data_IF_676662299992
#
_entry.id   IF_676662299992
#
_cell.length_a   1.000
_cell.length_b   1.000
_cell.length_c   1.000
_cell.angle_alpha   90.00
_cell.angle_beta   90.00
_cell.angle_gamma   90.00
#
_symmetry.space_group_name_H-M   'P 1'
#
loop_
_entity.id
_entity.type
_entity.pdbx_description
1 polymer ?
#
# COMPACT_ATOMS: atom_id res chain seq x y z
N UNK A 1 7.05 -41.17 -11.69
CA UNK A 1 7.09 -39.22 -11.16
C UNK A 1 6.15 -39.46 -9.89
N UNK A 2 7.59 -39.03 -8.80
CA UNK A 2 6.96 -38.42 -7.66
C UNK A 2 6.60 -37.21 -7.85
N UNK A 3 5.08 -36.56 -8.34
CA UNK A 3 4.17 -35.21 -7.10
C UNK A 3 5.32 -34.72 -5.92
N UNK A 4 6.53 -33.51 -5.96
CA UNK A 4 6.81 -32.57 -4.83
C UNK A 4 6.17 -31.92 -4.53
N UNK A 5 5.36 -32.32 -3.25
CA UNK A 5 4.66 -31.69 -1.95
C UNK A 5 5.22 -30.86 -1.72
N UNK A 6 5.47 -29.39 -2.08
CA UNK A 6 5.89 -28.46 -1.47
C UNK A 6 4.98 -28.07 -0.06
N UNK A 7 5.63 -28.51 1.02
CA UNK A 7 5.22 -28.46 1.96
C UNK A 7 5.68 -26.54 2.18
N UNK A 8 4.46 -25.85 2.37
CA UNK A 8 4.37 -24.25 2.81
C UNK A 8 4.82 -24.48 4.06
N UNK A 9 6.21 -24.30 4.71
CA UNK A 9 6.42 -24.22 6.05
C UNK A 9 6.17 -22.55 6.43
N UNK A 10 5.10 -22.70 7.73
CA UNK A 10 5.04 -20.94 8.40
C UNK A 10 6.12 -20.71 8.81
N UNK A 11 6.90 -20.35 8.56
CA UNK A 11 8.33 -19.67 9.47
C UNK A 11 8.16 -17.98 9.14
N UNK A 12 7.86 -17.15 10.04
CA UNK A 12 7.49 -16.24 10.13
C UNK A 12 7.47 -15.79 11.84
N UNK A 13 8.31 -15.12 12.40
CA UNK A 13 8.34 -14.73 14.05
C UNK A 13 6.85 -14.27 14.39
N UNK A 14 6.27 -14.88 15.02
CA UNK A 14 4.87 -14.81 15.80
C UNK A 14 4.67 -13.10 16.05
N UNK A 15 4.57 -12.22 15.29
CA UNK A 15 4.02 -10.99 15.33
C UNK A 15 2.17 -11.33 15.29
N UNK A 16 1.35 -10.83 15.78
CA UNK A 16 -0.02 -10.62 15.38
C UNK A 16 -0.08 -10.43 14.04
N UNK A 17 -1.20 -11.03 12.81
CA UNK A 17 -1.41 -10.73 11.90
C UNK A 17 -2.43 -9.32 11.97
N UNK A 18 -1.85 -7.97 11.26
CA UNK A 18 -2.67 -7.24 11.41
C UNK A 18 -3.61 -7.58 10.29
N UNK A 19 -2.97 -8.01 8.62
CA UNK A 19 -4.12 -8.00 7.76
C UNK A 19 -3.68 -9.38 7.37
N UNK A 20 -4.56 -10.50 7.48
CA UNK A 20 -4.68 -11.53 6.26
C UNK A 20 -5.44 -11.89 5.07
N UNK A 21 -5.18 -12.07 4.19
CA UNK A 21 -6.17 -12.56 2.74
C UNK A 21 -6.01 -14.20 3.21
N UNK A 22 -7.29 -14.93 2.63
CA UNK A 22 -7.34 -16.18 3.04
C UNK A 22 -8.21 -16.72 1.99
N UNK A 23 -7.16 -17.31 0.83
CA UNK A 23 -7.88 -17.74 -0.35
C UNK A 23 -9.03 -16.95 -1.10
N UNK A 24 -8.43 -15.56 -1.47
CA UNK A 24 -8.82 -14.45 -2.10
C UNK A 24 -9.35 -15.00 -3.78
N UNK A 25 -10.43 -14.97 -4.09
CA UNK A 25 -10.98 -15.19 -5.33
C UNK A 25 -11.64 -13.54 -5.50
N UNK A 26 -11.49 -12.90 -6.53
CA UNK A 26 -12.01 -11.49 -7.12
C UNK A 26 -12.08 -11.51 -8.19
N UNK A 27 -13.14 -11.13 -9.10
CA UNK A 27 -13.53 -11.07 -10.10
C UNK A 27 -14.07 -9.55 -10.95
N UNK A 28 -13.82 -9.36 -12.20
CA UNK A 28 -14.45 -8.37 -13.30
C UNK A 28 -15.10 -8.78 -13.84
N UNK A 29 -16.38 -8.76 -13.76
CA UNK A 29 -17.51 -9.70 -14.57
C UNK A 29 -17.08 -11.04 -14.51
N UNK A 30 -16.60 -11.60 -15.97
CA UNK A 30 -16.26 -12.91 -15.98
C UNK A 30 -14.77 -12.93 -15.28
N UNK A 31 -13.69 -12.15 -15.82
CA UNK A 31 -12.31 -12.09 -15.48
C UNK A 31 -11.88 -12.60 -14.10
N UNK A 32 -11.26 -13.52 -13.90
CA UNK A 32 -10.91 -13.90 -12.74
C UNK A 32 -9.81 -13.61 -12.18
N UNK A 33 -9.67 -12.81 -11.83
CA UNK A 33 -8.39 -10.94 -11.43
C UNK A 33 -7.48 -11.69 -10.64
N UNK A 34 -8.20 -11.90 -9.24
CA UNK A 34 -7.45 -13.10 -7.94
C UNK A 34 -7.99 -14.49 -7.80
N UNK A 35 -7.00 -15.28 -7.73
CA UNK A 35 -6.99 -16.57 -7.76
C UNK A 35 -7.01 -17.80 -6.69
N UNK A 36 -7.24 -17.71 -5.42
CA UNK A 36 -6.54 -17.90 -4.45
C UNK A 36 -5.56 -17.47 -3.84
N UNK A 37 -5.83 -16.14 -3.27
CA UNK A 37 -4.68 -15.25 -3.16
C UNK A 37 -4.85 -15.43 -1.41
N UNK A 38 -3.89 -15.97 -0.71
CA UNK A 38 -3.45 -15.88 0.65
C UNK A 38 -1.59 -15.15 0.65
N UNK A 39 -2.12 -14.13 1.74
CA UNK A 39 -0.97 -12.94 2.27
C UNK A 39 -1.49 -12.45 3.62
N UNK A 40 -0.14 -12.19 4.33
CA UNK A 40 -0.41 -11.63 5.36
C UNK A 40 0.51 -10.66 5.95
N UNK A 41 0.07 -9.33 6.50
CA UNK A 41 0.95 -8.24 6.99
C UNK A 41 0.91 -8.15 8.45
N UNK A 42 2.52 -8.55 9.21
CA UNK A 42 2.42 -8.15 10.62
C UNK A 42 2.48 -6.61 10.91
N UNK A 43 1.89 -6.56 12.11
CA UNK A 43 1.50 -5.05 12.63
C UNK A 43 3.55 -4.47 12.69
N UNK A 44 2.96 -2.67 12.49
CA UNK A 44 4.48 -2.99 12.53
C UNK A 44 5.81 -3.06 11.05
N UNK A 45 4.76 -4.12 10.17
CA UNK A 45 5.99 -4.51 9.51
C UNK A 45 5.72 -3.35 7.80
N UNK A 46 6.75 -3.51 6.82
CA UNK A 46 6.71 -3.07 5.28
C UNK A 46 6.41 -4.36 4.64
N UNK A 47 5.57 -4.42 3.51
CA UNK A 47 4.94 -5.60 2.84
C UNK A 47 5.05 -5.39 1.74
N UNK A 48 6.01 -5.96 0.54
CA UNK A 48 5.79 -4.92 -0.60
C UNK A 48 5.09 -6.58 -1.60
N UNK A 49 4.03 -6.13 -2.53
CA UNK A 49 3.60 -7.01 -3.60
C UNK A 49 3.83 -6.12 -4.71
N UNK A 50 5.00 -7.38 -5.83
CA UNK A 50 5.38 -6.65 -6.93
C UNK A 50 4.82 -7.97 -7.66
N UNK A 51 4.93 -7.19 -8.55
CA UNK A 51 4.70 -7.76 -10.23
C UNK A 51 4.13 -7.17 -11.04
N UNK A 52 4.72 -7.98 -12.32
CA UNK A 52 3.62 -6.69 -13.55
C UNK A 52 2.66 -6.48 -14.01
N UNK A 53 2.10 -5.26 -15.05
CA UNK A 53 1.17 -5.14 -15.12
C UNK A 53 0.30 -5.93 -15.63
N UNK A 54 -1.63 -5.94 -15.13
CA UNK A 54 -2.47 -6.66 -15.29
C UNK A 54 -2.19 -8.05 -14.08
N UNK A 55 -0.82 -8.26 -13.27
CA UNK A 55 -0.69 -9.26 -12.14
C UNK A 55 -1.88 -9.41 -11.19
N UNK A 56 -2.87 -8.38 -11.14
CA UNK A 56 -3.58 -8.11 -9.67
C UNK A 56 -3.57 -7.18 -8.48
N UNK A 57 -2.08 -6.91 -8.92
CA UNK A 57 -1.69 -6.16 -7.40
C UNK A 57 -3.12 -4.92 -7.36
N UNK A 58 -3.58 -4.01 -7.88
CA UNK A 58 -4.51 -2.86 -7.88
C UNK A 58 -5.38 -3.75 -7.66
N UNK A 59 -5.51 -4.90 -7.82
CA UNK A 59 -7.01 -5.51 -7.04
C UNK A 59 -7.17 -6.17 -6.05
N UNK A 60 -5.78 -6.39 -5.66
CA UNK A 60 -5.49 -7.14 -4.46
C UNK A 60 -5.65 -5.87 -3.11
N UNK A 61 -5.37 -4.23 -3.54
CA UNK A 61 -5.79 -3.78 -2.26
C UNK A 61 -7.10 -3.13 -2.93
N UNK A 62 -7.14 -2.95 -3.66
CA UNK A 62 -9.13 -2.56 -3.67
C UNK A 62 -10.08 -3.64 -3.29
N UNK A 63 -9.38 -5.04 -2.88
CA UNK A 63 -10.11 -6.03 -2.29
C UNK A 63 -9.95 -5.69 -0.84
N UNK A 64 -8.90 -5.67 -0.28
CA UNK A 64 -8.82 -5.11 1.31
C UNK A 64 -9.22 -4.01 1.26
N UNK A 65 -9.01 -2.92 0.71
CA UNK A 65 -9.89 -1.58 1.27
C UNK A 65 -11.58 -1.87 1.03
N UNK A 66 -12.19 -2.95 1.08
CA UNK A 66 -13.73 -2.95 0.70
C UNK A 66 -13.86 -1.80 -0.43
N UNK A 67 -13.36 -1.85 -1.42
CA UNK A 67 -13.64 -1.46 -2.98
C UNK A 67 -14.50 -2.30 -3.82
N UNK A 68 -13.81 -3.44 -3.51
CA UNK A 68 -14.68 -4.60 -4.16
C UNK A 68 -14.45 -5.49 -3.14
N UNK A 69 -15.72 -5.97 -3.16
CA UNK A 69 -16.11 -7.64 -2.62
C UNK A 69 -14.97 -8.24 -3.29
N UNK A 70 -14.07 -9.21 -2.01
CA UNK A 70 -13.87 -10.99 -2.53
C UNK A 70 -15.20 -12.26 -2.91
N UNK A 71 -15.39 -12.78 -4.31
CA UNK A 71 -16.40 -13.65 -4.48
C UNK A 71 -16.08 -14.99 -3.54
N UNK A 72 -15.11 -15.24 -3.29
CA UNK A 72 -14.69 -16.15 -2.09
C UNK A 72 -13.81 -16.03 -1.46
N UNK A 73 -13.27 -16.72 -0.35
CA UNK A 73 -12.21 -16.16 0.71
C UNK A 73 -12.75 -14.90 1.41
N UNK A 74 -11.96 -14.73 2.69
CA UNK A 74 -11.75 -13.78 3.34
C UNK A 74 -10.73 -12.75 4.00
N UNK A 75 -11.39 -11.53 3.74
CA UNK A 75 -10.29 -10.48 4.76
C UNK A 75 -10.26 -10.51 5.83
N UNK A 76 -9.04 -10.42 6.21
CA UNK A 76 -9.19 -10.55 7.93
C UNK A 76 -8.23 -9.11 8.39
N UNK A 77 -9.35 -8.11 9.28
CA UNK A 77 -8.53 -7.35 9.40
C UNK A 77 -8.65 -6.91 11.14
N UNK A 78 -6.92 -7.05 12.47
CA UNK A 78 -7.57 -6.95 13.48
C UNK A 78 -8.01 -7.84 14.05
N UNK A 79 -7.82 -9.14 13.49
CA UNK A 79 -8.62 -10.37 13.70
C UNK A 79 -10.19 -10.01 13.26
N UNK A 80 -10.98 -9.53 12.53
CA UNK A 80 -11.86 -9.33 12.27
C UNK A 80 -12.52 -9.40 10.23
N UNK A 81 -13.22 -10.25 10.20
CA UNK A 81 -13.47 -10.45 8.78
C UNK A 81 -14.20 -9.42 8.22
N UNK A 82 -13.46 -8.80 7.21
CA UNK A 82 -13.82 -7.53 6.81
C UNK A 82 -14.15 -7.39 5.21
N UNK A 83 -14.79 -8.97 4.61
CA UNK A 83 -15.25 -9.01 3.65
C UNK A 83 -16.32 -8.56 3.46
N UNK A 84 -16.30 -7.61 1.87
CA UNK A 84 -17.72 -6.41 1.61
C UNK A 84 -17.96 -5.90 2.48
N UNK A 85 -17.20 -5.39 3.52
CA UNK A 85 -17.54 -4.47 4.03
C UNK A 85 -16.96 -2.89 3.28
N UNK A 86 -17.77 -1.79 3.24
CA UNK A 86 -17.67 -0.73 2.64
C UNK A 86 -16.28 -0.05 3.08
N UNK A 87 -15.70 0.42 2.26
CA UNK A 87 -14.52 1.06 2.31
C UNK A 87 -14.29 2.36 3.26
N UNK A 88 -15.31 3.50 3.38
CA UNK A 88 -15.39 4.23 4.43
C UNK A 88 -15.79 3.50 5.80
N UNK A 89 -16.34 2.75 6.05
CA UNK A 89 -16.36 1.54 7.12
C UNK A 89 -14.81 1.21 7.50
N UNK A 90 -14.02 0.80 6.87
CA UNK A 90 -12.79 0.01 6.92
C UNK A 90 -12.01 1.43 7.22
N UNK A 91 -12.04 2.15 6.53
CA UNK A 91 -11.15 3.37 6.75
C UNK A 91 -11.46 3.93 8.11
N UNK A 92 -12.55 4.04 9.17
CA UNK A 92 -12.74 4.35 9.78
C UNK A 92 -12.12 3.66 10.91
N UNK A 93 -11.66 2.61 10.91
CA UNK A 93 -10.79 1.11 11.83
C UNK A 93 -9.58 1.42 11.93
N UNK A 94 -9.08 2.66 11.02
CA UNK A 94 -7.21 2.71 10.94
C UNK A 94 -7.16 2.52 9.52
N UNK A 95 -7.69 1.92 8.68
CA UNK A 95 -6.93 1.73 7.35
C UNK A 95 -6.85 2.82 6.74
N UNK A 96 -5.93 3.04 5.76
CA UNK A 96 -5.92 4.40 4.61
C UNK A 96 -5.34 3.67 2.99
N UNK A 97 -6.14 4.26 2.37
CA UNK A 97 -5.58 3.58 0.61
C UNK A 97 -5.17 4.47 -0.29
N UNK A 98 -4.18 5.10 -0.55
CA UNK A 98 -3.46 5.99 -1.94
C UNK A 98 -3.58 5.23 -3.06
N UNK A 99 -4.37 5.78 -3.33
CA UNK A 99 -4.99 4.49 -4.90
C UNK A 99 -3.55 5.12 -6.10
N UNK A 100 -3.51 4.64 -7.35
CA UNK A 100 -3.04 4.88 -8.45
C UNK A 100 -3.13 5.94 -8.83
N UNK A 101 -2.61 6.73 -9.59
CA UNK A 101 -2.90 8.17 -10.06
C UNK A 101 -3.63 8.94 -9.00
N UNK A 102 -2.96 9.32 -8.32
CA UNK A 102 -2.90 10.29 -6.58
C UNK A 102 -4.34 10.83 -6.54
N UNK A 103 -5.15 10.91 -6.97
CA UNK A 103 -6.66 10.84 -6.79
C UNK A 103 -6.84 12.07 -5.80
N UNK A 104 -5.85 13.27 -6.10
CA UNK A 104 -6.10 14.68 -5.01
C UNK A 104 -7.63 15.56 -5.26
N UNK A 105 -7.85 16.14 -4.56
CA UNK A 105 -9.13 17.34 -5.27
C UNK A 105 -7.93 18.29 -5.74
N UNK A 106 -7.82 18.63 -7.13
CA UNK A 106 -7.05 19.55 -7.93
C UNK A 106 -7.65 20.56 -7.56
N UNK A 107 -9.09 20.90 -7.28
CA UNK A 107 -9.38 22.63 -7.30
C UNK A 107 -9.51 22.69 -5.96
N UNK A 108 -9.06 22.07 -4.84
CA UNK A 108 -8.75 22.19 -3.47
C UNK A 108 -7.24 22.74 -3.24
N UNK A 109 -7.16 23.61 -2.37
CA UNK A 109 -5.38 23.73 -2.02
C UNK A 109 -5.02 22.82 -1.54
N UNK A 110 -3.82 23.18 -1.24
CA UNK A 110 -2.70 21.56 -0.44
C UNK A 110 -3.45 21.37 1.38
N UNK A 111 -3.79 22.82 1.51
CA UNK A 111 -4.53 23.08 3.18
C UNK A 111 -5.57 22.14 3.15
N UNK A 112 -6.68 22.27 2.33
CA UNK A 112 -8.21 21.78 1.97
C UNK A 112 -8.35 20.44 1.72
N UNK A 113 -7.30 19.81 0.61
CA UNK A 113 -6.82 18.80 1.05
C UNK A 113 -6.78 17.35 2.44
N UNK A 114 -6.07 17.99 3.11
CA UNK A 114 -5.47 17.24 4.19
C UNK A 114 -6.47 17.61 5.04
N UNK A 115 -7.46 18.56 5.33
CA UNK A 115 -8.47 18.38 6.08
C UNK A 115 -9.89 18.16 5.41
N UNK A 116 -9.39 17.66 3.98
CA UNK A 116 -10.66 16.60 3.44
C UNK A 116 -10.01 15.17 3.96
N UNK A 117 -8.98 15.04 4.03
CA UNK A 117 -8.40 13.68 4.85
C UNK A 117 -8.81 13.34 6.17
N UNK A 118 -8.96 14.42 7.18
CA UNK A 118 -9.64 14.52 8.26
C UNK A 118 -10.94 14.28 8.30
N UNK A 119 -11.39 13.77 7.43
CA UNK A 119 -12.75 13.81 7.52
C UNK A 119 -13.91 12.88 8.84
N UNK A 120 -12.69 11.91 9.18
CA UNK A 120 -13.67 10.76 10.42
C UNK A 120 -12.99 12.49 11.44
N UNK A 121 -12.35 12.90 11.88
CA UNK A 121 -11.85 13.53 12.94
C UNK A 121 -12.89 14.89 13.47
N UNK A 122 -12.95 14.87 14.49
CA UNK A 122 -14.02 15.98 14.51
C UNK A 122 -13.60 16.67 15.40
N UNK A 123 -12.37 16.51 16.30
CA UNK A 123 -11.58 17.80 16.78
C UNK A 123 -10.74 18.42 16.10
N UNK A 124 -11.19 19.91 16.07
CA UNK A 124 -9.81 20.90 15.03
C UNK A 124 -8.46 21.00 15.64
N UNK A 125 -8.27 20.50 16.59
CA UNK A 125 -6.91 20.80 17.14
C UNK A 125 -6.61 19.86 16.94
N UNK A 126 -6.98 18.31 17.00
CA UNK A 126 -6.02 17.42 16.20
C UNK A 126 -6.01 17.57 14.97
N UNK A 127 -6.92 17.98 14.03
CA UNK A 127 -6.90 18.22 12.65
C UNK A 127 -5.41 18.93 12.04
N UNK A 128 -5.37 19.85 13.46
CA UNK A 128 -4.47 21.07 12.85
C UNK A 128 -3.07 20.79 13.13
N UNK A 129 -3.18 19.89 14.33
CA UNK A 129 -1.73 18.83 15.03
C UNK A 129 -1.04 18.16 13.42
N UNK A 130 -1.44 17.30 13.26
CA UNK A 130 -1.84 16.25 12.04
C UNK A 130 -0.99 17.18 10.73
N UNK A 131 -2.10 18.39 10.32
CA UNK A 131 -1.88 19.08 9.26
C UNK A 131 -0.20 19.48 9.30
N UNK A 132 0.43 20.04 10.88
CA UNK A 132 1.32 20.63 11.06
C UNK A 132 2.47 19.22 11.04
N UNK A 133 2.38 18.12 11.41
CA UNK A 133 2.98 16.47 11.66
C UNK A 133 3.31 16.31 9.64
N UNK A 134 2.05 16.53 9.10
CA UNK A 134 1.86 16.22 7.08
C UNK A 134 3.30 17.27 7.07
N UNK A 135 3.23 18.54 6.89
CA UNK A 135 4.02 19.62 6.60
C UNK A 135 5.46 19.64 7.24
N UNK A 136 5.91 18.51 8.39
CA UNK A 136 6.87 18.33 8.71
C UNK A 136 7.34 17.79 7.88
N UNK A 137 6.36 16.46 7.90
CA UNK A 137 7.30 15.13 6.54
C UNK A 137 7.27 15.46 5.64
N UNK A 138 6.49 16.67 5.12
CA UNK A 138 6.37 16.94 3.69
C UNK A 138 6.68 18.56 3.35
N UNK A 139 7.75 19.13 3.65
CA UNK A 139 7.97 20.65 3.74
C UNK A 139 7.89 20.91 2.79
N UNK A 140 7.75 20.45 1.33
CA UNK A 140 7.65 21.30 0.13
C UNK A 140 5.98 21.39 0.38
N UNK A 141 4.74 20.70 0.80
CA UNK A 141 3.98 20.33 0.61
C UNK A 141 3.24 22.18 1.79
N UNK A 142 4.31 22.67 2.95
CA UNK A 142 4.01 23.44 3.88
C UNK A 142 4.25 24.47 2.73
N UNK A 143 5.70 24.92 1.75
CA UNK A 143 5.75 26.43 1.52
C UNK A 143 4.33 26.09 0.14
N UNK A 144 3.85 25.44 -0.22
CA UNK A 144 2.52 25.48 -1.11
C UNK A 144 1.24 25.40 -0.51
N UNK A 145 0.82 25.87 0.59
CA UNK A 145 -0.13 25.58 1.60
C UNK A 145 -1.58 25.99 1.14
N UNK A 146 -1.45 27.38 0.43
CA UNK A 146 -2.80 27.45 -0.57
C UNK A 146 -2.56 27.74 -1.60
N UNK A 147 -1.38 26.92 -2.04
CA UNK A 147 -1.92 26.28 -3.93
C UNK A 147 -2.66 24.87 -3.69
N UNK A 148 -3.20 25.64 -5.01
CA UNK A 148 -4.29 24.67 -5.85
C UNK A 148 -3.56 23.13 -6.30
N UNK A 149 -4.05 22.15 -5.60
CA UNK A 149 -3.57 20.74 -5.73
C UNK A 149 -3.43 20.53 -7.58
N UNK A 150 -4.32 20.95 -8.12
CA UNK A 150 -4.45 20.52 -9.66
C UNK A 150 -3.00 21.17 -10.35
N UNK A 151 -2.51 22.37 -9.64
CA UNK A 151 -1.49 23.02 -10.32
C UNK A 151 0.14 22.72 -9.72
N UNK A 152 0.32 21.89 -9.00
CA UNK A 152 1.10 20.95 -8.80
C UNK A 152 2.04 19.95 -9.46
N UNK A 153 2.87 20.27 -9.53
CA UNK A 153 4.42 18.74 -10.53
C UNK A 153 3.51 17.49 -9.50
N UNK A 154 3.47 16.59 -10.31
CA UNK A 154 3.28 14.76 -10.22
C UNK A 154 3.82 14.24 -8.88
N UNK A 155 5.36 14.86 -8.77
CA UNK A 155 5.54 14.30 -7.64
C UNK A 155 5.04 14.85 -6.31
N UNK A 156 4.62 16.36 -6.31
CA UNK A 156 3.91 17.06 -5.26
C UNK A 156 2.96 16.56 -4.99
N UNK A 157 1.98 16.12 -5.84
CA UNK A 157 0.47 15.57 -5.71
C UNK A 157 0.78 14.58 -5.48
N UNK A 158 1.61 13.36 -5.58
CA UNK A 158 1.96 12.56 -5.32
C UNK A 158 2.10 12.50 -3.33
N UNK A 159 2.96 12.96 -3.30
CA UNK A 159 3.18 13.47 -1.45
C UNK A 159 2.16 13.80 -1.16
N UNK A 160 1.45 15.10 -1.45
CA UNK A 160 -0.23 15.24 -1.10
C UNK A 160 -1.45 14.56 -0.52
N UNK A 161 -1.35 13.14 -2.01
CA UNK A 161 -1.95 12.52 -1.88
C UNK A 161 -1.38 11.06 -0.78
N UNK A 162 -0.36 11.28 -0.66
CA UNK A 162 0.22 10.62 1.37
C UNK A 162 -0.14 11.31 2.00
N UNK A 163 -0.05 12.14 2.07
CA UNK A 163 -0.01 12.82 3.13
C UNK A 163 -1.88 13.30 3.42
N UNK A 164 -2.35 13.67 2.62
CA UNK A 164 -3.86 13.40 2.93
C UNK A 164 -4.28 12.01 4.01
N UNK A 165 -3.53 10.91 3.34
CA UNK A 165 -4.06 9.37 3.75
C UNK A 165 -3.09 9.33 5.08
N UNK A 166 -2.28 10.11 5.67
CA UNK A 166 -2.36 10.25 7.08
C UNK A 166 -2.34 11.16 7.90
N UNK A 167 -3.76 11.99 7.69
CA UNK A 167 -4.69 12.46 8.42
C UNK A 167 -5.69 11.65 9.14
N UNK A 168 -5.88 10.46 9.26
CA UNK A 168 -6.75 9.87 10.10
C UNK A 168 -5.65 8.81 10.87
N UNK A 169 -4.24 9.13 11.27
CA UNK A 169 -3.04 8.34 11.76
C UNK A 169 -3.65 6.39 11.38
N UNK A 170 -3.20 6.28 10.18
CA UNK A 170 -3.66 5.04 10.28
C UNK A 170 -2.69 4.00 10.58
N UNK A 171 -3.32 2.70 11.09
CA UNK A 171 -2.72 1.61 11.80
C UNK A 171 -2.08 0.76 10.31
N UNK A 172 -2.40 0.75 8.93
CA UNK A 172 -2.53 0.13 7.63
C UNK A 172 -2.62 1.17 7.05
N UNK A 173 -1.36 1.48 5.98
CA UNK A 173 -1.08 2.75 4.73
C UNK A 173 -1.20 1.20 3.49
N UNK A 174 -2.10 1.68 2.67
CA UNK A 174 -2.06 0.93 1.51
C UNK A 174 -1.47 1.72 0.58
N UNK A 175 -0.22 1.50 -0.06
CA UNK A 175 0.18 2.30 -1.42
C UNK A 175 0.28 1.21 -2.65
N UNK A 176 -0.83 2.52 -3.57
CA UNK A 176 -0.81 1.75 -4.93
C UNK A 176 0.17 2.26 -6.01
N UNK A 177 1.24 1.70 -6.57
CA UNK A 177 2.01 2.13 -7.40
C UNK A 177 2.55 3.78 -7.03
N UNK A 178 2.74 4.03 -5.61
CA UNK A 178 3.16 5.44 -5.42
C UNK A 178 4.41 6.14 -6.51
N UNK A 179 5.00 5.00 -6.73
CA UNK A 179 6.61 5.62 -7.52
C UNK A 179 6.12 6.23 -9.26
N UNK A 180 4.90 5.52 -9.39
CA UNK A 180 4.28 5.63 -10.92
C UNK A 180 4.84 6.79 -11.34
N UNK A 181 5.31 7.09 -12.63
CA UNK A 181 4.92 8.37 -13.36
C UNK A 181 6.15 9.62 -12.80
N UNK A 182 6.65 8.86 -11.58
CA UNK A 182 7.65 10.06 -11.50
C UNK A 182 9.08 10.46 -11.56
N UNK A 183 9.82 11.47 -11.13
CA UNK A 183 11.23 11.76 -11.55
C UNK A 183 12.19 10.61 -10.48
N UNK A 184 13.04 10.20 -11.10
CA UNK A 184 14.11 9.16 -10.27
C UNK A 184 14.06 9.99 -8.58
N UNK A 185 14.47 11.72 -8.38
CA UNK A 185 14.80 12.01 -6.74
C UNK A 185 13.24 12.35 -6.44
N UNK A 186 12.21 12.52 -6.76
CA UNK A 186 11.04 12.00 -6.20
C UNK A 186 10.39 10.50 -6.02
N UNK A 187 11.06 9.85 -6.69
CA UNK A 187 10.44 8.12 -6.27
C UNK A 187 11.49 7.94 -4.95
N UNK A 188 12.88 8.36 -4.63
CA UNK A 188 13.80 8.14 -3.42
C UNK A 188 13.21 9.36 -2.52
N UNK A 189 12.62 10.40 -2.60
CA UNK A 189 12.13 10.91 -1.74
C UNK A 189 10.25 10.37 -1.15
N UNK A 190 9.98 9.58 -1.94
CA UNK A 190 8.85 9.08 -1.27
C UNK A 190 8.94 7.98 -0.85
N UNK A 191 9.88 6.87 -1.47
CA UNK A 191 10.54 5.67 -0.35
C UNK A 191 11.05 6.05 0.80
N UNK A 192 11.79 7.21 0.71
CA UNK A 192 12.21 7.25 2.03
C UNK A 192 11.45 7.77 3.29
N UNK A 193 10.12 8.63 2.85
CA UNK A 193 9.22 8.96 3.33
C UNK A 193 8.52 7.67 4.11
N UNK A 194 8.33 7.07 2.78
CA UNK A 194 7.40 5.41 3.70
C UNK A 194 8.13 4.34 4.74
N UNK A 195 9.69 4.72 4.66
CA UNK A 195 10.39 3.98 5.43
C UNK A 195 10.45 5.03 6.44
N UNK A 196 10.63 6.44 6.69
CA UNK A 196 10.63 7.08 8.32
C UNK A 196 9.11 6.90 8.73
N UNK A 197 7.88 6.60 8.17
CA UNK A 197 6.52 6.77 8.47
C UNK A 197 6.47 5.04 9.27
N UNK A 198 7.35 3.90 8.40
CA UNK A 198 7.61 2.93 9.50
C UNK A 198 8.08 2.79 10.70
N UNK A 199 9.49 3.45 10.47
CA UNK A 199 10.70 3.36 11.52
C UNK A 199 10.04 4.26 12.78
N UNK A 200 9.68 5.58 12.28
CA UNK A 200 9.40 6.39 13.16
C UNK A 200 8.02 6.51 14.05
N UNK A 201 7.36 6.06 13.59
CA UNK A 201 5.93 5.93 13.88
C UNK A 201 5.41 4.64 13.88
N UNK A 202 5.82 3.20 13.49
CA UNK A 202 5.43 1.99 13.75
C UNK A 202 4.39 1.58 12.48
N UNK A 203 4.31 2.92 11.90
CA UNK A 203 2.73 2.67 10.79
C UNK A 203 2.78 1.33 9.49
N UNK A 204 2.36 0.43 9.87
CA UNK A 204 2.15 -1.09 8.98
C UNK A 204 1.92 -0.45 7.74
N UNK A 205 2.73 -0.93 6.46
CA UNK A 205 2.80 -0.79 5.00
C UNK A 205 2.78 -1.44 4.46
N UNK A 206 1.12 -1.91 3.57
CA UNK A 206 1.24 -2.57 2.03
C UNK A 206 1.50 -1.91 1.06
N UNK A 207 2.91 -2.06 0.48
CA UNK A 207 3.05 -1.53 -0.17
C UNK A 207 3.30 -2.25 -1.92
N UNK A 208 2.26 -2.03 -2.95
CA UNK A 208 2.34 -2.41 -3.96
C UNK A 208 3.06 -1.42 -5.49
N UNK A 209 4.27 -1.99 -6.28
CA UNK A 209 4.84 -1.67 -6.82
C UNK A 209 5.27 -2.53 -8.23
N UNK A 210 5.56 -1.43 -9.31
CA UNK A 210 6.13 -2.28 -10.30
C UNK A 210 7.81 -2.12 -10.42
N UNK A 211 8.00 -1.30 -9.70
CA UNK A 211 9.68 -1.07 -9.03
C UNK A 211 9.92 -1.99 -8.25
N UNK A 212 10.72 -3.10 -8.35
CA UNK A 212 10.69 -4.13 -7.58
C UNK A 212 12.02 -3.70 -6.60
N UNK A 213 13.35 -3.28 -7.49
CA UNK A 213 13.94 -2.52 -6.78
C UNK A 213 13.88 -1.65 -5.42
N UNK A 214 13.42 -0.68 -5.77
CA UNK A 214 13.24 -0.11 -4.86
C UNK A 214 12.17 -0.18 -3.37
N UNK A 215 10.85 -1.47 -4.43
CA UNK A 215 10.41 -1.96 -3.14
C UNK A 215 10.81 -2.90 -1.94
N UNK A 216 11.57 -3.76 -2.81
CA UNK A 216 12.40 -4.46 -2.11
C UNK A 216 13.31 -4.20 -1.14
N UNK A 217 14.22 -3.30 -1.92
CA UNK A 217 15.11 -2.41 -0.67
C UNK A 217 14.44 -2.01 0.86
N UNK A 218 13.26 -1.36 0.78
CA UNK A 218 13.06 -0.94 2.45
C UNK A 218 11.88 -1.74 3.15
N UNK A 219 11.34 -2.89 1.83
CA UNK A 219 10.31 -3.96 2.52
C UNK A 219 10.97 -5.01 3.41
N UNK A 220 10.43 -5.21 4.71
CA UNK A 220 11.11 -6.56 5.52
C UNK A 220 10.55 -7.75 4.92
N UNK A 221 9.18 -7.96 4.23
CA UNK A 221 8.62 -9.64 3.14
C UNK A 221 8.23 -9.08 2.55
N UNK A 222 7.86 -9.55 1.22
CA UNK A 222 7.45 -9.84 -0.53
C UNK A 222 7.14 -10.18 -0.65
N UNK A 223 6.05 -10.48 -1.08
CA UNK A 223 4.97 -11.41 -1.99
C UNK A 223 5.51 -10.90 -3.71
N UNK A 224 5.80 -11.92 -4.85
CA UNK A 224 5.49 -12.07 -6.07
C UNK A 224 4.07 -12.25 -6.37
N UNK A 225 3.35 -11.42 -7.17
CA UNK A 225 2.27 -11.52 -7.79
C UNK A 225 2.03 -12.29 -9.64
N UNK A 226 1.85 -13.10 -9.92
CA UNK A 226 1.84 -13.40 -11.06
C UNK A 226 0.28 -13.59 -11.76
N UNK A 227 -0.71 -13.11 -12.79
CA UNK A 227 -1.65 -13.21 -13.00
C UNK A 227 -3.01 -13.90 -11.99
N UNK A 228 -2.78 -13.27 -10.79
CA UNK A 228 -3.78 -13.53 -9.97
C UNK A 228 -3.23 -14.50 -8.40
N UNK A 229 -1.92 -15.30 -9.07
CA UNK A 229 -1.64 -15.87 -7.90
C UNK A 229 -0.17 -15.45 -7.11
N UNK A 230 -0.11 -15.73 -6.38
CA UNK A 230 1.57 -15.49 -5.35
C UNK A 230 2.06 -16.87 -5.81
N UNK A 231 3.44 -16.34 -6.69
CA UNK A 231 4.43 -17.17 -7.02
C UNK A 231 5.90 -17.49 -6.19
N UNK A 232 5.94 -16.61 -5.31
CA UNK A 232 6.98 -16.57 -4.39
C UNK A 232 6.58 -15.65 -3.31
N UNK A 233 7.34 -15.95 -2.06
CA UNK A 233 6.62 -15.17 -1.03
C UNK A 233 8.05 -15.36 -0.13
N UNK A 234 8.59 -14.24 0.84
CA UNK A 234 9.23 -14.78 1.93
C UNK A 234 10.12 -13.39 2.54
N UNK A 235 11.37 -13.14 3.23
CA UNK A 235 12.02 -12.17 3.12
C UNK A 235 12.21 -11.48 2.25
N UNK A 236 12.33 -9.89 2.14
CA UNK A 236 12.24 -9.45 0.82
C UNK A 236 13.78 -9.30 0.31
N UNK A 237 15.02 -9.69 1.19
CA UNK A 237 16.45 -9.70 0.64
C UNK A 237 16.76 -11.02 0.47
N UNK A 238 15.47 -12.08 0.55
CA UNK A 238 15.63 -12.99 -0.33
C UNK A 238 14.99 -13.13 -1.60
N UNK A 239 13.69 -12.69 -1.74
CA UNK A 239 13.35 -12.68 -2.91
C UNK A 239 14.01 -11.58 -3.95
N UNK A 240 15.06 -10.60 -3.63
CA UNK A 240 15.79 -9.99 -4.05
C UNK A 240 16.59 -10.75 -4.65
N UNK A 241 17.26 -11.49 -3.93
CA UNK A 241 18.63 -12.47 -4.54
C UNK A 241 17.75 -13.58 -5.41
N UNK A 242 16.45 -13.84 -5.72
CA UNK A 242 16.06 -15.41 -6.43
C UNK A 242 16.12 -15.10 -8.34
N UNK A 243 16.29 -15.96 -8.87
CA UNK A 243 17.48 -15.49 -10.07
C UNK A 243 15.93 -15.30 -11.03
N UNK A 244 14.79 -15.79 -10.48
CA UNK A 244 13.93 -15.40 -11.56
C UNK A 244 13.25 -14.26 -10.75
N UNK A 245 12.91 -13.52 -9.82
CA UNK A 245 13.11 -12.05 -9.86
C UNK A 245 13.68 -11.26 -10.28
N UNK A 246 15.22 -11.58 -10.13
CA UNK A 246 16.60 -10.68 -10.83
C UNK A 246 16.05 -10.46 -12.05
N UNK A 247 16.04 -11.77 -12.94
CA UNK A 247 15.82 -11.30 -14.36
C UNK A 247 14.31 -11.10 -15.35
N UNK A 248 13.26 -11.07 -14.34
CA UNK A 248 11.86 -10.57 -14.62
C UNK A 248 11.53 -9.04 -14.28
N UNK A 249 12.53 -8.73 -13.16
CA UNK A 249 12.08 -7.54 -12.43
C UNK A 249 12.88 -6.68 -11.90
N UNK A 250 14.42 -6.74 -11.91
CA UNK A 250 15.59 -6.03 -11.54
C UNK A 250 16.63 -5.78 -12.82
N UNK A 251 16.16 -6.50 -13.50
CA UNK A 251 17.20 -5.92 -15.41
C UNK A 251 18.29 -6.85 -15.17
N UNK A 252 18.87 -7.92 -14.26
CA UNK A 252 20.34 -8.75 -14.44
C UNK A 252 19.53 -9.58 -15.77
N UNK A 253 20.83 -9.66 -16.47
CA UNK A 253 20.69 -10.45 -17.66
C UNK A 253 21.71 -11.62 -17.28
#
# INVERSE_FOLDING_TARGET
MPETQMVTERTGAAGTALLELQGIHTYYGHIHALKGLDMTVGEGEIVALIGGNGAGKTTTLRTVSGMMKPKHGQVVYEGQNVSGVPAHTIMGRGMSHVPEGRRIFGQLSVRENLEVGAYTVTDRRLIEERIQEAFQLFPRLREREGQLGGTMSGGEQQMLAIARALMVNPKLLLLDEPSMGLSPLFVEAIFDIVERLNKERGTTILLVEQNASMALGIAHRAYVLQTGEIRLSGPAAQIAQDESVRKAYLGDE
#
